data_IF_766469774631
#
_entry.id   IF_766469774631
#
_cell.length_a   1.000
_cell.length_b   1.000
_cell.length_c   1.000
_cell.angle_alpha   90.00
_cell.angle_beta   90.00
_cell.angle_gamma   90.00
#
_symmetry.space_group_name_H-M   'P 1'
#
loop_
_entity.id
_entity.type
_entity.pdbx_description
1 polymer ?
#
# COMPACT_ATOMS: atom_id res chain seq x y z
N UNK A 1 -25.63 4.87 3.91
CA UNK A 1 -25.19 4.50 5.23
C UNK A 1 -24.05 3.19 4.77
N UNK A 2 -22.70 3.85 4.80
CA UNK A 2 -21.83 2.56 4.99
C UNK A 2 -21.32 1.78 6.13
N UNK A 3 -21.63 0.16 6.16
CA UNK A 3 -21.63 -0.50 6.76
C UNK A 3 -19.85 -0.58 7.39
N UNK A 4 -19.70 -0.44 8.65
CA UNK A 4 -18.36 -0.89 9.46
C UNK A 4 -17.58 -1.69 8.73
N UNK A 5 -18.11 -3.06 8.40
CA UNK A 5 -17.49 -3.95 7.92
C UNK A 5 -17.29 -3.97 5.73
N UNK A 6 -17.35 -2.61 5.11
CA UNK A 6 -17.59 -2.69 3.90
C UNK A 6 -16.30 -2.70 3.36
N UNK A 7 -15.46 -3.25 2.70
CA UNK A 7 -13.48 -2.67 2.30
C UNK A 7 -14.38 -1.67 0.81
N UNK A 8 -13.86 -0.67 1.14
CA UNK A 8 -13.23 0.11 0.06
C UNK A 8 -11.97 -0.64 -1.00
N UNK A 9 -11.78 -1.15 -2.10
CA UNK A 9 -10.79 -1.31 -2.71
C UNK A 9 -10.66 -0.20 -3.35
N UNK A 10 -8.85 0.03 -3.35
CA UNK A 10 -7.93 0.90 -3.86
C UNK A 10 -6.94 0.47 -4.98
N UNK A 11 -6.52 0.45 -5.97
CA UNK A 11 -5.41 0.11 -7.39
C UNK A 11 -4.02 0.83 -7.09
N UNK A 12 -3.50 -0.02 -7.31
CA UNK A 12 -2.34 0.45 -7.35
C UNK A 12 -1.40 -0.29 -8.54
N UNK A 13 -0.92 0.89 -9.44
CA UNK A 13 -0.06 0.42 -10.10
C UNK A 13 1.59 0.05 -10.66
N UNK A 14 2.29 -0.85 -11.43
CA UNK A 14 3.44 -0.96 -11.42
C UNK A 14 3.86 -0.06 -13.05
N UNK A 15 4.87 0.44 -12.91
CA UNK A 15 4.99 1.04 -14.50
C UNK A 15 5.29 -0.20 -15.14
N UNK A 16 5.27 -1.58 -14.90
CA UNK A 16 5.35 -2.33 -15.73
C UNK A 16 4.18 -2.96 -16.52
N UNK A 17 3.13 -2.12 -15.92
CA UNK A 17 1.76 -2.60 -15.57
C UNK A 17 0.88 -3.85 -15.02
N UNK A 18 1.72 -3.75 -13.70
CA UNK A 18 0.83 -5.12 -12.81
C UNK A 18 -0.04 -3.83 -11.83
N UNK A 19 -1.20 -4.53 -11.64
CA UNK A 19 -1.97 -3.89 -10.66
C UNK A 19 -2.70 -4.71 -9.68
N UNK A 20 -2.09 -4.07 -8.26
CA UNK A 20 -2.53 -4.42 -7.05
C UNK A 20 -3.62 -4.14 -6.19
N UNK A 21 -4.73 -5.01 -5.84
CA UNK A 21 -6.14 -4.26 -5.05
C UNK A 21 -5.62 -4.48 -3.42
N UNK A 22 -5.79 -3.36 -2.73
CA UNK A 22 -5.78 -3.05 -1.29
C UNK A 22 -7.02 -2.88 -0.58
N UNK A 23 -7.04 -2.67 0.06
CA UNK A 23 -8.01 -2.08 1.56
C UNK A 23 -7.53 -0.65 1.29
N UNK A 24 -8.28 0.49 1.57
CA UNK A 24 -8.38 1.44 1.52
C UNK A 24 -7.66 2.00 2.89
N UNK A 25 -8.25 1.17 3.56
CA UNK A 25 -8.18 1.42 5.38
C UNK A 25 -6.05 0.97 4.86
N UNK A 26 -5.73 -0.11 4.70
CA UNK A 26 -4.17 -0.51 4.34
C UNK A 26 -3.55 0.63 3.70
N UNK A 27 -4.23 1.29 2.28
CA UNK A 27 -2.95 1.98 1.89
C UNK A 27 -3.23 3.73 2.77
N UNK A 28 -4.18 4.16 3.25
CA UNK A 28 -4.25 5.13 4.25
C UNK A 28 -3.42 4.97 5.49
N UNK A 29 -2.93 4.00 5.56
CA UNK A 29 -1.55 3.90 7.06
C UNK A 29 -0.22 4.35 6.50
N UNK A 30 -0.39 4.96 5.08
CA UNK A 30 1.10 5.33 4.80
C UNK A 30 0.44 6.78 4.48
N UNK A 31 1.14 8.19 5.49
CA UNK A 31 0.43 9.35 4.73
C UNK A 31 1.05 10.04 3.22
N UNK A 32 1.91 9.14 2.61
CA UNK A 32 2.12 9.72 0.99
C UNK A 32 0.83 9.19 0.38
N UNK A 33 0.46 7.61 0.55
CA UNK A 33 -0.29 7.02 -0.31
C UNK A 33 -1.33 7.86 -0.05
N UNK A 34 -2.06 8.04 1.28
CA UNK A 34 -2.85 8.79 2.00
C UNK A 34 -3.18 10.12 1.07
N UNK A 35 -2.21 10.92 0.81
CA UNK A 35 -1.89 12.08 0.38
C UNK A 35 -2.72 12.30 -0.92
N UNK A 36 -1.47 11.04 -2.21
CA UNK A 36 -1.98 10.63 -2.99
C UNK A 36 -3.27 10.54 -3.83
N UNK A 37 -3.93 9.93 -2.77
CA UNK A 37 -5.57 9.35 -2.76
C UNK A 37 -6.50 10.19 -2.74
N UNK A 38 -5.96 11.20 -2.03
CA UNK A 38 -6.70 12.56 -1.28
C UNK A 38 -7.70 13.44 -2.40
N UNK A 39 -8.80 13.56 -2.82
CA UNK A 39 -9.39 14.22 -3.58
C UNK A 39 -9.49 15.79 -3.29
N UNK A 40 -9.32 16.03 -2.54
CA UNK A 40 -9.10 17.23 -1.90
C UNK A 40 -8.07 18.02 -2.45
N UNK A 41 -7.00 17.52 -2.68
CA UNK A 41 -5.51 18.06 -3.36
C UNK A 41 -5.43 18.21 -4.52
N UNK A 42 -6.47 17.82 -5.36
CA UNK A 42 -6.70 17.91 -6.55
C UNK A 42 -6.04 17.04 -7.88
N UNK A 43 -5.88 15.81 -7.39
CA UNK A 43 -5.26 15.10 -8.13
C UNK A 43 -6.16 14.22 -8.86
N UNK A 44 -6.19 13.58 -10.19
CA UNK A 44 -7.02 13.49 -11.04
C UNK A 44 -7.19 11.53 -10.78
N UNK A 45 -6.15 11.43 -9.53
CA UNK A 45 -6.25 9.66 -9.21
C UNK A 45 -7.02 9.55 -8.02
N UNK A 46 -7.90 10.26 -7.21
CA UNK A 46 -8.16 10.38 -5.99
C UNK A 46 -9.34 9.89 -6.94
N UNK A 47 -10.34 10.13 -7.74
CA UNK A 47 -11.63 10.08 -8.08
C UNK A 47 -11.29 8.35 -8.66
N UNK A 48 -10.72 8.16 -9.02
CA UNK A 48 -10.39 6.90 -10.14
C UNK A 48 -9.79 5.86 -8.83
N UNK A 49 -10.02 6.24 -7.64
CA UNK A 49 -9.41 5.19 -6.66
C UNK A 49 -7.96 4.75 -7.21
N UNK A 50 -7.30 5.15 -7.61
CA UNK A 50 -5.82 4.37 -8.42
C UNK A 50 -4.96 5.54 -8.36
N UNK A 51 -3.62 4.74 -7.77
CA UNK A 51 -2.70 5.14 -7.61
C UNK A 51 -1.60 4.68 -8.92
N UNK A 52 -0.63 5.66 -9.01
CA UNK A 52 0.68 4.51 -9.45
C UNK A 52 1.95 5.50 -9.16
N UNK A 53 2.37 4.03 -9.30
CA UNK A 53 4.31 4.00 -8.29
C UNK A 53 5.40 3.90 -9.66
N UNK A 54 5.89 4.65 -9.54
CA UNK A 54 7.16 4.76 -11.06
C UNK A 54 8.25 3.92 -10.19
N UNK A 55 7.76 2.56 -10.23
CA UNK A 55 8.77 1.21 -9.76
C UNK A 55 7.74 -0.08 -10.38
N UNK A 56 9.02 -0.92 -11.07
CA UNK A 56 8.87 -2.44 -11.10
C UNK A 56 7.87 -3.36 -10.24
N UNK A 57 6.66 -3.63 -10.74
CA UNK A 57 6.07 -4.83 -9.81
C UNK A 57 6.76 -5.88 -8.90
N UNK A 58 7.82 -5.95 -8.71
CA UNK A 58 8.63 -6.71 -7.86
C UNK A 58 8.88 -5.71 -6.70
N UNK A 59 9.14 -4.00 -6.99
CA UNK A 59 9.45 -3.67 -5.88
C UNK A 59 7.91 -2.80 -5.14
N UNK A 60 7.08 -2.95 -6.11
CA UNK A 60 5.53 -2.66 -5.67
C UNK A 60 5.43 -3.64 -4.70
N UNK A 61 4.87 -5.04 -5.12
CA UNK A 61 4.96 -6.30 -4.64
C UNK A 61 4.92 -6.04 -3.14
N UNK A 62 6.43 -5.90 -3.23
CA UNK A 62 7.46 -5.57 -1.47
C UNK A 62 6.69 -4.39 -0.50
N UNK A 63 6.36 -3.08 -1.72
CA UNK A 63 5.45 -2.20 -0.99
C UNK A 63 3.82 -2.65 -0.66
N UNK A 64 3.30 -3.33 -0.80
CA UNK A 64 1.93 -3.62 -0.90
C UNK A 64 1.86 -4.76 0.35
N UNK A 65 2.89 -5.60 0.52
CA UNK A 65 3.17 -6.48 1.38
C UNK A 65 3.71 -5.66 2.89
N UNK A 66 4.33 -4.25 2.85
CA UNK A 66 4.61 -3.89 4.07
C UNK A 66 3.40 -3.17 4.30
N UNK A 67 2.61 -2.28 3.55
CA UNK A 67 1.67 -2.19 4.12
C UNK A 67 0.46 -2.64 4.89
N UNK A 68 0.15 -4.26 4.19
CA UNK A 68 -0.52 -5.25 5.04
C UNK A 68 0.34 -4.97 6.35
N UNK A 69 1.38 -5.65 6.26
CA UNK A 69 2.18 -5.98 7.61
C UNK A 69 2.03 -5.08 8.88
N UNK A 70 2.02 -3.56 8.06
CA UNK A 70 2.43 -2.52 9.24
C UNK A 70 0.82 -1.99 9.64
N UNK A 71 -0.07 -2.46 8.59
CA UNK A 71 -1.56 -2.47 9.18
C UNK A 71 -1.84 -3.53 10.15
N UNK A 72 -1.74 -4.53 10.07
CA UNK A 72 -1.43 -5.81 10.69
C UNK A 72 -1.46 -5.51 12.03
N UNK A 73 -0.19 -5.57 12.03
CA UNK A 73 0.61 -5.20 13.67
C UNK A 73 0.89 -3.65 14.06
N UNK A 74 -0.17 -2.90 13.68
CA UNK A 74 -0.12 -1.83 14.32
C UNK A 74 -0.47 -1.43 15.73
N UNK A 75 -1.00 -2.20 16.27
CA UNK A 75 -1.48 -2.46 17.74
C UNK A 75 -0.74 -3.75 18.33
N UNK A 76 0.16 -4.36 17.87
CA UNK A 76 0.50 -5.76 18.60
C UNK A 76 1.97 -5.07 19.11
N UNK A 77 2.17 -5.83 20.59
CA UNK A 77 3.41 -6.16 21.15
C UNK A 77 4.49 -5.82 20.72
N UNK A 78 5.80 -5.64 21.06
CA UNK A 78 6.61 -5.71 20.11
C UNK A 78 7.35 -7.59 19.76
N UNK A 79 7.23 -7.88 20.77
CA UNK A 79 7.59 -9.57 20.76
C UNK A 79 6.47 -9.89 19.96
N UNK A 80 5.70 -9.71 19.54
CA UNK A 80 4.43 -10.50 18.62
C UNK A 80 5.02 -9.61 16.95
N UNK A 81 5.68 -9.02 16.63
CA UNK A 81 5.95 -8.49 15.38
C UNK A 81 7.13 -9.17 14.67
N UNK A 82 6.96 -10.08 13.39
CA UNK A 82 8.08 -10.61 13.02
C UNK A 82 8.78 -9.56 12.37
N UNK A 83 10.17 -9.73 12.02
CA UNK A 83 11.17 -9.53 11.37
C UNK A 83 10.95 -9.57 9.52
N UNK A 84 10.57 -8.32 9.25
CA UNK A 84 10.19 -8.25 8.16
C UNK A 84 11.13 -8.03 6.83
N UNK A 85 12.24 -7.39 7.32
CA UNK A 85 13.66 -7.27 6.65
C UNK A 85 13.61 -8.66 5.90
N UNK A 86 13.67 -9.75 6.45
CA UNK A 86 14.09 -11.38 5.90
C UNK A 86 12.99 -11.48 4.74
N UNK A 87 11.73 -11.07 4.51
CA UNK A 87 11.10 -11.22 3.16
C UNK A 87 11.87 -10.49 2.27
N UNK A 88 12.42 -9.45 1.84
CA UNK A 88 12.94 -8.62 1.10
C UNK A 88 14.25 -9.08 0.28
N UNK A 89 13.54 -9.55 -1.02
CA UNK A 89 14.63 -10.43 -1.74
C UNK A 89 16.15 -9.59 -2.03
N UNK A 90 17.10 -9.69 -1.70
CA UNK A 90 18.40 -8.89 -2.13
C UNK A 90 18.69 -7.67 -3.47
N UNK A 91 17.80 -8.84 -4.45
CA UNK A 91 17.72 -8.37 -5.47
C UNK A 91 17.42 -6.65 -5.59
N UNK A 92 15.82 -6.50 -4.76
CA UNK A 92 15.14 -5.50 -4.96
C UNK A 92 15.41 -4.49 -3.90
N UNK A 93 16.57 -4.93 -3.08
CA UNK A 93 16.71 -4.10 -1.82
C UNK A 93 17.54 -2.31 -1.94
N UNK A 94 17.79 -1.95 -3.24
CA UNK A 94 18.47 -1.01 -3.44
C UNK A 94 17.20 0.32 -4.19
N UNK A 95 16.41 -1.03 -4.41
CA UNK A 95 14.95 0.15 -5.27
C UNK A 95 14.05 0.43 -3.98
N UNK A 96 14.00 0.00 -3.23
CA UNK A 96 13.38 0.01 -1.38
C UNK A 96 12.96 1.68 -1.06
#
# INVERSE_FOLDING_TARGET
MQSPDEIEWVRIKSDDGFSFLLDKRVVESSPTLKDMLDVDLGFSEARSKTCSLAFRAAVVEKVVEYLNFRYLYKNAKSHEIPEFNKRVPPEIALEL
#
